data_IF_187841834554
#
_entry.id   IF_187841834554
#
_cell.length_a   1.000
_cell.length_b   1.000
_cell.length_c   1.000
_cell.angle_alpha   90.00
_cell.angle_beta   90.00
_cell.angle_gamma   90.00
#
_symmetry.space_group_name_H-M   'P 1'
#
loop_
_entity.id
_entity.type
_entity.pdbx_description
1 polymer ?
#
# COMPACT_ATOMS: atom_id res chain seq x y z
N UNK A 1 15.54 -33.35 47.50
CA UNK A 1 15.99 -34.83 48.62
C UNK A 1 16.88 -35.81 48.20
N UNK A 2 16.64 -36.40 46.79
CA UNK A 2 17.58 -37.42 46.77
C UNK A 2 18.93 -37.22 46.01
N UNK A 3 19.09 -35.83 46.11
CA UNK A 3 20.49 -35.45 46.50
C UNK A 3 21.55 -35.28 47.53
N UNK A 4 20.56 -35.17 48.75
CA UNK A 4 20.93 -35.15 49.85
C UNK A 4 20.95 -36.56 50.52
N UNK A 5 19.94 -37.36 50.17
CA UNK A 5 20.17 -38.82 50.64
C UNK A 5 21.56 -39.60 49.68
N UNK A 6 21.76 -39.03 48.79
CA UNK A 6 22.98 -39.96 48.01
C UNK A 6 23.93 -39.30 48.64
N UNK A 7 24.41 -38.07 49.26
CA UNK A 7 25.49 -37.46 49.54
C UNK A 7 25.72 -37.95 50.85
N UNK A 8 24.80 -38.45 51.52
CA UNK A 8 24.59 -39.14 53.38
C UNK A 8 25.09 -40.39 52.77
N UNK A 9 24.74 -40.99 51.99
CA UNK A 9 25.33 -42.89 51.42
C UNK A 9 26.60 -43.02 51.43
N UNK A 10 26.58 -41.71 50.26
CA UNK A 10 28.37 -41.84 50.00
C UNK A 10 29.07 -41.66 51.22
N UNK A 11 29.16 -40.47 52.10
CA UNK A 11 29.72 -40.21 53.47
C UNK A 11 29.27 -41.32 53.76
N UNK A 12 28.27 -42.48 54.63
CA UNK A 12 28.50 -42.90 55.24
C UNK A 12 29.44 -44.38 54.32
N UNK A 13 29.44 -44.63 53.54
CA UNK A 13 30.07 -45.88 52.36
C UNK A 13 31.83 -45.36 52.73
N UNK A 14 31.67 -44.00 52.43
CA UNK A 14 33.38 -43.81 52.90
C UNK A 14 34.03 -43.79 54.33
N UNK A 15 33.20 -43.15 55.13
CA UNK A 15 33.73 -43.26 56.82
C UNK A 15 33.11 -45.27 57.27
N UNK A 16 32.88 -45.84 56.66
CA UNK A 16 33.01 -47.65 56.51
C UNK A 16 33.97 -48.31 56.17
N UNK A 17 34.59 -47.78 54.79
CA UNK A 17 35.54 -48.20 53.67
C UNK A 17 36.42 -47.58 54.38
N UNK A 18 36.96 -46.57 54.40
CA UNK A 18 38.11 -45.41 54.95
C UNK A 18 38.87 -46.40 55.35
N UNK A 19 38.54 -46.70 56.77
CA UNK A 19 39.80 -47.16 57.79
C UNK A 19 40.24 -49.01 57.44
N UNK A 20 39.22 -49.84 56.40
CA UNK A 20 39.87 -50.59 55.90
C UNK A 20 40.76 -50.66 54.90
N UNK A 21 41.14 -49.37 54.11
CA UNK A 21 41.92 -49.18 53.21
C UNK A 21 43.00 -49.30 53.54
N UNK A 22 43.35 -48.51 54.81
CA UNK A 22 44.48 -47.84 55.43
C UNK A 22 45.38 -49.00 55.87
N UNK A 23 44.62 -50.26 56.19
CA UNK A 23 45.22 -50.99 57.06
C UNK A 23 46.37 -52.18 55.62
N UNK A 24 46.25 -52.46 54.76
CA UNK A 24 45.84 -52.36 53.33
C UNK A 24 47.20 -51.90 52.20
N UNK A 25 47.92 -50.52 52.46
CA UNK A 25 48.65 -49.92 51.42
C UNK A 25 49.77 -50.59 50.97
N UNK A 26 48.61 -51.03 49.77
CA UNK A 26 49.61 -52.26 48.02
C UNK A 26 50.52 -51.33 48.04
N UNK A 27 51.79 -51.74 47.92
CA UNK A 27 52.92 -50.78 47.84
C UNK A 27 53.43 -50.94 45.82
N UNK A 28 53.34 -49.67 45.15
CA UNK A 28 53.76 -49.50 43.92
C UNK A 28 54.70 -48.67 43.32
N UNK A 29 55.85 -49.81 42.80
CA UNK A 29 57.34 -48.80 42.47
C UNK A 29 56.77 -48.61 40.93
N UNK A 30 57.26 -47.09 40.68
CA UNK A 30 56.67 -46.79 39.56
C UNK A 30 58.07 -46.41 39.01
N UNK A 31 58.65 -47.25 38.09
CA UNK A 31 60.52 -46.40 37.25
C UNK A 31 59.93 -46.24 36.63
N UNK A 32 61.02 -44.63 35.78
CA UNK A 32 60.74 -44.15 35.25
C UNK A 32 62.06 -43.26 35.06
N UNK A 33 62.58 -43.08 33.65
CA UNK A 33 63.86 -43.24 33.46
C UNK A 33 65.05 -43.00 34.58
N UNK A 34 64.86 -44.13 34.73
CA UNK A 34 66.10 -44.73 35.70
C UNK A 34 65.68 -44.32 37.39
N UNK A 35 64.89 -43.48 37.55
CA UNK A 35 64.45 -42.81 38.87
C UNK A 35 62.60 -43.62 39.22
N UNK A 36 63.15 -43.91 40.73
CA UNK A 36 62.12 -44.97 40.86
C UNK A 36 61.55 -44.02 42.19
N UNK A 37 59.71 -44.25 41.98
CA UNK A 37 59.12 -43.18 42.50
C UNK A 37 58.14 -44.30 43.68
N UNK A 38 58.43 -44.13 44.77
CA UNK A 38 57.80 -44.90 45.51
C UNK A 38 55.94 -44.44 46.18
N UNK A 39 55.11 -44.80 45.90
CA UNK A 39 53.55 -44.69 45.94
C UNK A 39 53.08 -45.69 47.03
N UNK A 40 51.95 -45.04 47.72
CA UNK A 40 51.08 -46.17 47.85
C UNK A 40 49.93 -46.55 46.81
N UNK A 41 49.46 -47.51 47.09
CA UNK A 41 48.41 -47.48 46.30
C UNK A 41 47.33 -46.82 46.51
N UNK A 42 46.96 -46.60 47.41
CA UNK A 42 46.07 -45.41 48.22
C UNK A 42 46.20 -43.96 47.76
N UNK A 43 47.70 -43.67 47.49
CA UNK A 43 48.26 -42.53 47.14
C UNK A 43 48.33 -42.28 45.97
N UNK A 44 48.65 -43.31 44.82
CA UNK A 44 48.02 -43.25 43.21
C UNK A 44 46.66 -42.86 43.33
N UNK A 45 45.68 -44.07 43.79
CA UNK A 45 44.30 -43.89 43.53
C UNK A 45 44.12 -42.57 43.87
N UNK A 46 44.23 -41.50 44.79
CA UNK A 46 43.93 -40.40 45.62
C UNK A 46 44.35 -39.48 44.12
N UNK A 47 45.31 -39.76 43.76
CA UNK A 47 45.71 -38.17 42.75
C UNK A 47 45.55 -38.58 41.70
N UNK A 48 44.94 -39.93 40.94
CA UNK A 48 44.11 -40.56 40.06
C UNK A 48 42.56 -39.83 39.98
N UNK A 49 41.85 -39.42 41.34
CA UNK A 49 41.11 -39.66 41.71
C UNK A 49 40.76 -37.73 41.75
N UNK A 50 41.83 -37.13 41.98
CA UNK A 50 42.35 -35.68 42.45
C UNK A 50 42.15 -35.34 40.46
N UNK A 51 43.17 -35.59 39.67
CA UNK A 51 43.16 -35.23 38.81
C UNK A 51 41.73 -35.19 37.64
N UNK A 52 41.05 -36.78 38.05
CA UNK A 52 39.61 -36.57 37.31
C UNK A 52 38.73 -35.64 37.82
N UNK A 53 38.72 -35.26 39.24
CA UNK A 53 38.23 -34.21 39.67
C UNK A 53 38.07 -33.11 39.32
N UNK A 54 39.59 -32.59 39.25
CA UNK A 54 39.91 -31.40 38.66
C UNK A 54 39.83 -31.33 37.12
N UNK A 55 39.94 -32.02 36.35
CA UNK A 55 39.90 -32.11 34.61
C UNK A 55 37.88 -31.87 34.47
N UNK A 56 37.09 -32.77 35.53
CA UNK A 56 35.96 -32.68 35.25
C UNK A 56 35.42 -30.93 36.01
N UNK A 57 35.97 -30.65 36.99
CA UNK A 57 35.55 -29.01 37.70
C UNK A 57 35.90 -28.39 36.07
N UNK A 58 36.84 -28.17 35.68
CA UNK A 58 37.18 -27.40 34.94
C UNK A 58 36.29 -27.81 33.29
N UNK A 59 36.20 -28.90 33.05
CA UNK A 59 35.05 -29.12 31.79
C UNK A 59 33.54 -28.70 32.11
N UNK A 60 33.41 -28.50 33.55
CA UNK A 60 31.57 -27.68 33.68
C UNK A 60 32.26 -26.31 34.25
N UNK A 61 33.18 -25.41 34.44
CA UNK A 61 33.64 -24.52 34.39
C UNK A 61 33.66 -23.95 33.14
N UNK A 62 34.35 -24.62 31.85
CA UNK A 62 34.51 -24.00 30.27
C UNK A 62 33.12 -24.29 29.88
N UNK A 63 32.10 -25.15 30.14
CA UNK A 63 30.99 -25.59 29.69
C UNK A 63 30.07 -24.22 30.20
N UNK A 64 30.06 -23.61 31.57
CA UNK A 64 29.69 -22.37 31.92
C UNK A 64 29.43 -21.30 31.19
N UNK A 65 30.90 -20.89 31.09
CA UNK A 65 31.70 -20.24 30.32
C UNK A 65 31.07 -19.74 28.72
N UNK A 66 31.51 -21.00 28.31
CA UNK A 66 31.00 -20.55 26.65
C UNK A 66 29.56 -20.50 26.47
N UNK A 67 28.56 -21.24 27.42
CA UNK A 67 27.04 -20.63 27.40
C UNK A 67 26.45 -19.44 28.08
N UNK A 68 27.62 -18.74 28.99
CA UNK A 68 27.37 -17.55 29.22
C UNK A 68 27.75 -16.29 27.98
N UNK A 69 28.37 -16.76 27.15
CA UNK A 69 29.18 -16.23 25.82
C UNK A 69 27.89 -16.28 25.26
N UNK A 70 27.31 -17.36 25.07
CA UNK A 70 26.33 -17.17 23.93
C UNK A 70 24.84 -16.62 24.49
N UNK A 71 24.88 -16.58 25.45
CA UNK A 71 23.79 -16.09 26.16
C UNK A 71 23.55 -14.24 25.94
N UNK A 72 24.89 -13.71 25.96
CA UNK A 72 24.85 -12.44 26.11
C UNK A 72 24.69 -11.62 24.95
N UNK A 73 25.02 -12.56 24.11
CA UNK A 73 24.80 -11.75 22.19
C UNK A 73 23.02 -11.73 22.32
N UNK A 74 22.98 -13.33 22.16
CA UNK A 74 21.21 -13.24 21.80
C UNK A 74 20.42 -12.30 22.93
N UNK A 75 21.14 -11.78 24.06
CA UNK A 75 19.84 -10.48 25.02
C UNK A 75 19.90 -9.22 24.35
N UNK A 76 21.39 -8.98 23.86
CA UNK A 76 21.77 -7.51 23.24
C UNK A 76 20.41 -7.31 21.71
N UNK A 77 20.80 -8.88 20.63
CA UNK A 77 19.85 -8.82 19.69
C UNK A 77 18.75 -8.97 20.21
N UNK A 78 18.15 -9.30 20.97
CA UNK A 78 16.53 -9.54 21.73
C UNK A 78 16.12 -7.79 22.35
N UNK A 79 16.73 -7.08 22.64
CA UNK A 79 16.66 -6.11 23.26
C UNK A 79 16.78 -4.90 21.84
N UNK A 80 17.34 -5.19 21.33
CA UNK A 80 17.62 -4.60 20.12
C UNK A 80 16.28 -4.91 19.26
N UNK A 81 16.01 -6.08 19.07
CA UNK A 81 14.60 -6.19 18.21
C UNK A 81 13.19 -5.66 18.43
N UNK A 82 12.93 -5.72 20.22
CA UNK A 82 12.13 -4.74 21.03
C UNK A 82 12.11 -3.80 21.00
N UNK A 83 13.28 -2.78 20.80
CA UNK A 83 13.46 -1.91 20.31
C UNK A 83 12.70 -1.04 18.99
N UNK A 84 13.07 -2.27 18.17
CA UNK A 84 12.52 -1.52 16.62
C UNK A 84 11.56 -2.12 16.33
N UNK A 85 10.79 -2.73 16.99
CA UNK A 85 9.21 -3.28 17.01
C UNK A 85 8.36 -2.41 17.91
N UNK A 86 9.22 -1.67 18.76
CA UNK A 86 8.38 -0.39 19.24
C UNK A 86 8.16 0.60 19.02
N UNK A 87 9.80 1.07 18.19
CA UNK A 87 9.72 1.75 17.32
C UNK A 87 8.89 1.93 16.08
N UNK A 88 8.14 0.61 15.52
CA UNK A 88 7.34 0.66 14.38
C UNK A 88 6.31 0.74 14.70
N UNK A 89 5.71 0.18 15.88
CA UNK A 89 4.24 0.55 16.57
C UNK A 89 4.30 1.71 16.61
N UNK A 90 5.10 2.84 17.17
CA UNK A 90 4.61 3.95 17.32
C UNK A 90 5.06 4.87 16.29
N UNK A 91 5.86 4.63 15.39
CA UNK A 91 5.56 5.03 13.85
C UNK A 91 4.19 4.80 13.30
N UNK A 92 4.23 3.70 13.38
CA UNK A 92 2.18 3.80 12.73
C UNK A 92 1.74 4.38 13.35
N UNK A 93 1.46 4.73 15.00
CA UNK A 93 0.49 5.74 15.71
C UNK A 93 0.97 6.76 15.28
N UNK A 94 1.78 7.46 15.35
CA UNK A 94 2.10 8.87 14.16
C UNK A 94 1.85 8.95 13.08
N UNK A 95 2.11 7.82 12.07
CA UNK A 95 1.70 7.90 11.11
C UNK A 95 0.18 8.03 10.65
N UNK A 96 -0.67 7.37 11.24
CA UNK A 96 -2.31 7.19 11.69
C UNK A 96 -2.74 8.66 12.15
N UNK A 97 -1.88 9.03 13.31
CA UNK A 97 -2.32 10.76 12.97
C UNK A 97 -1.45 11.88 12.10
N UNK A 98 -1.06 11.38 11.04
CA UNK A 98 -0.70 12.33 10.17
C UNK A 98 0.83 12.97 10.82
N UNK A 99 1.29 12.71 11.51
CA UNK A 99 2.65 13.32 12.33
C UNK A 99 4.05 13.19 11.59
N UNK A 100 3.94 13.27 10.41
CA UNK A 100 4.35 12.75 9.48
C UNK A 100 6.43 12.44 10.14
N UNK A 101 6.94 13.80 10.34
CA UNK A 101 7.81 14.04 11.10
C UNK A 101 8.23 13.20 11.95
N UNK A 102 7.29 13.03 13.01
CA UNK A 102 7.65 11.65 13.91
C UNK A 102 7.54 10.25 13.70
N UNK A 103 6.75 9.92 12.60
CA UNK A 103 6.61 9.03 11.78
C UNK A 103 7.58 8.76 11.20
N UNK A 104 8.63 9.39 10.35
CA UNK A 104 9.61 9.13 9.60
C UNK A 104 10.89 8.86 10.54
N UNK A 105 10.65 9.37 11.77
CA UNK A 105 12.02 9.15 12.62
C UNK A 105 11.75 7.31 13.37
N UNK A 106 10.49 7.33 13.81
CA UNK A 106 10.65 5.93 14.52
C UNK A 106 10.55 5.16 13.69
N UNK A 107 10.14 5.42 12.25
CA UNK A 107 10.05 4.17 11.22
C UNK A 107 11.65 4.20 10.63
N UNK A 108 12.09 5.00 11.00
CA UNK A 108 13.89 4.98 10.33
C UNK A 108 14.05 3.57 11.72
N UNK A 109 14.67 4.33 12.32
CA UNK A 109 14.92 3.19 13.70
C UNK A 109 13.98 2.01 13.55
N UNK A 110 12.76 1.75 13.22
CA UNK A 110 12.05 0.60 12.79
C UNK A 110 13.14 -0.39 11.72
N UNK A 111 13.39 0.07 10.77
CA UNK A 111 14.15 -0.02 9.42
C UNK A 111 15.68 -0.80 10.32
N UNK A 112 16.28 -0.89 11.41
CA UNK A 112 17.43 -1.20 11.88
C UNK A 112 17.17 -2.84 11.93
N UNK A 113 16.14 -3.96 11.75
CA UNK A 113 15.76 -4.82 11.97
C UNK A 113 14.64 -5.64 11.16
N UNK A 114 15.72 -6.21 10.78
CA UNK A 114 15.07 -6.71 9.36
C UNK A 114 14.03 -7.54 9.09
N UNK A 115 13.55 -7.85 10.54
CA UNK A 115 12.07 -8.35 9.97
C UNK A 115 10.93 -7.55 9.26
N UNK A 116 10.02 -8.08 8.62
CA UNK A 116 9.08 -7.34 7.74
C UNK A 116 9.87 -5.94 6.88
N UNK A 117 10.67 -6.00 6.67
CA UNK A 117 12.31 -4.96 6.35
C UNK A 117 11.45 -4.15 4.96
N UNK A 118 10.80 -4.83 4.36
CA UNK A 118 10.25 -4.11 2.62
C UNK A 118 9.15 -3.14 3.19
N UNK A 119 8.12 -4.03 4.08
CA UNK A 119 7.55 -2.91 4.83
C UNK A 119 7.46 -2.02 5.30
N UNK A 120 8.45 -2.21 6.38
CA UNK A 120 8.55 -1.06 7.34
C UNK A 120 9.48 0.13 6.26
N UNK A 121 10.06 -0.51 4.92
CA UNK A 121 10.53 0.93 4.30
C UNK A 121 9.66 1.47 3.31
N UNK A 122 8.54 0.45 3.29
CA UNK A 122 7.48 1.28 2.34
C UNK A 122 6.53 2.84 3.15
N UNK A 123 6.26 2.01 4.10
CA UNK A 123 5.64 3.16 5.36
C UNK A 123 6.72 4.38 5.61
N UNK A 124 8.14 3.78 5.69
CA UNK A 124 9.03 4.98 5.85
C UNK A 124 9.20 5.77 4.91
N UNK A 125 9.28 5.58 3.58
CA UNK A 125 9.32 6.49 2.28
C UNK A 125 8.40 7.29 2.51
N UNK A 126 7.11 6.48 2.52
CA UNK A 126 5.47 7.81 2.16
C UNK A 126 5.57 8.77 3.90
N UNK A 127 6.24 8.00 5.17
CA UNK A 127 6.80 8.94 6.05
C UNK A 127 7.08 10.52 6.25
N UNK A 128 8.27 10.04 5.48
CA UNK A 128 9.46 10.73 4.68
C UNK A 128 9.34 11.36 3.82
N UNK A 129 8.46 11.32 2.82
CA UNK A 129 7.77 12.28 1.58
C UNK A 129 6.67 13.22 2.13
N UNK A 130 5.89 12.54 2.95
CA UNK A 130 4.88 13.86 3.56
C UNK A 130 5.35 14.33 4.94
N UNK A 131 6.82 14.15 5.52
CA UNK A 131 7.61 15.08 6.38
C UNK A 131 7.94 15.68 5.42
N UNK A 132 8.77 16.11 4.53
CA UNK A 132 9.06 16.98 3.34
C UNK A 132 10.49 16.37 2.70
N UNK A 133 10.70 15.09 3.25
CA UNK A 133 12.22 14.60 2.81
C UNK A 133 12.10 13.06 1.46
N UNK A 134 11.78 14.40 0.68
CA UNK A 134 11.95 13.70 -1.00
C UNK A 134 13.36 13.38 -1.22
N UNK A 135 14.54 13.29 -0.76
CA UNK A 135 15.33 12.32 -1.08
C UNK A 135 15.62 11.38 -0.06
N UNK A 136 15.41 11.45 1.08
CA UNK A 136 15.22 10.05 2.34
C UNK A 136 14.03 9.85 1.88
N UNK A 137 12.62 9.60 1.28
CA UNK A 137 11.94 8.76 0.25
C UNK A 137 12.31 8.22 -0.62
N UNK A 138 12.99 8.44 -1.86
CA UNK A 138 13.75 8.10 -2.75
C UNK A 138 14.40 6.93 -2.30
N UNK A 139 15.46 7.16 -1.01
CA UNK A 139 16.54 6.49 -0.54
C UNK A 139 15.80 4.79 0.13
N UNK A 140 14.68 5.21 0.49
CA UNK A 140 13.97 3.73 0.75
C UNK A 140 13.56 3.13 -0.07
N UNK A 141 12.62 3.46 -1.45
CA UNK A 141 12.40 2.85 -2.23
C UNK A 141 13.71 2.44 -3.35
N UNK A 142 14.66 3.31 -3.25
CA UNK A 142 15.91 2.51 -3.98
C UNK A 142 16.55 1.33 -3.43
N UNK A 143 16.16 1.05 -2.29
CA UNK A 143 16.53 0.03 -1.25
C UNK A 143 15.82 -0.91 -1.16
N UNK A 144 14.33 -0.84 -1.89
CA UNK A 144 13.64 -2.07 -2.11
C UNK A 144 13.88 -2.79 -3.07
N UNK A 145 12.98 -4.22 -3.50
CA UNK A 145 13.35 -4.90 -4.04
C UNK A 145 12.40 -4.15 -5.70
N UNK A 146 13.26 -3.80 -6.50
CA UNK A 146 12.67 -2.75 -8.05
C UNK A 146 11.36 -3.94 -8.49
N UNK A 147 10.83 -5.32 -8.49
CA UNK A 147 10.11 -6.21 -9.36
C UNK A 147 8.99 -6.42 -8.33
N UNK A 148 8.82 -5.49 -7.20
CA UNK A 148 7.92 -5.92 -6.37
C UNK A 148 6.12 -4.85 -6.86
N UNK A 149 5.34 -5.28 -6.94
CA UNK A 149 4.30 -4.37 -6.90
C UNK A 149 3.98 -3.49 -6.20
N UNK A 150 4.39 -3.61 -4.86
CA UNK A 150 4.02 -2.66 -3.71
C UNK A 150 5.28 -1.57 -3.98
N UNK A 151 6.59 -1.80 -4.05
CA UNK A 151 7.42 -0.55 -5.16
C UNK A 151 6.93 -0.13 -5.37
N UNK A 152 6.48 -0.06 -7.17
CA UNK A 152 6.01 0.18 -8.10
C UNK A 152 5.10 1.20 -7.89
N UNK A 153 3.90 0.57 -6.80
CA UNK A 153 2.95 1.37 -6.40
C UNK A 153 3.12 2.44 -5.71
N UNK A 154 4.28 2.60 -4.49
CA UNK A 154 4.61 3.24 -3.65
C UNK A 154 5.32 4.62 -4.95
N UNK A 155 6.15 4.07 -5.62
CA UNK A 155 7.20 5.11 -6.31
C UNK A 155 6.06 5.50 -7.50
N UNK A 156 5.20 4.96 -8.17
CA UNK A 156 4.55 5.63 -8.92
C UNK A 156 3.18 6.54 -8.01
N UNK A 157 2.98 6.46 -7.01
CA UNK A 157 2.28 7.42 -5.95
C UNK A 157 2.96 8.36 -6.06
N UNK A 158 4.40 8.48 -5.22
CA UNK A 158 4.85 9.25 -5.12
C UNK A 158 5.20 9.99 -5.74
N UNK A 159 5.22 9.90 -7.11
CA UNK A 159 5.63 10.47 -8.38
C UNK A 159 4.20 11.15 -8.83
N UNK A 160 2.96 10.52 -8.58
CA UNK A 160 1.88 11.45 -8.62
C UNK A 160 2.10 12.68 -8.15
N UNK A 161 2.05 12.51 -6.76
CA UNK A 161 2.11 13.41 -5.85
C UNK A 161 2.95 14.80 -5.67
N UNK A 162 4.09 14.44 -6.79
CA UNK A 162 4.97 15.17 -7.32
C UNK A 162 4.74 16.07 -8.25
N UNK A 163 3.54 15.82 -8.92
CA UNK A 163 2.92 16.10 -10.48
C UNK A 163 3.74 15.46 -11.67
N UNK A 164 4.62 14.79 -11.42
CA UNK A 164 5.25 13.55 -12.11
C UNK A 164 4.47 12.88 -12.99
N UNK A 165 3.25 12.79 -13.26
CA UNK A 165 2.27 11.82 -13.66
C UNK A 165 2.37 11.10 -14.99
N UNK A 166 3.83 11.73 -15.92
CA UNK A 166 4.23 11.08 -17.47
C UNK A 166 5.26 10.33 -16.76
N UNK A 167 6.24 10.32 -15.60
CA UNK A 167 7.17 9.72 -15.13
C UNK A 167 6.42 8.55 -14.76
N UNK A 168 5.25 8.40 -13.90
CA UNK A 168 4.19 7.36 -12.82
C UNK A 168 3.85 6.32 -14.79
N UNK A 169 3.48 6.97 -15.40
CA UNK A 169 2.95 6.62 -16.56
C UNK A 169 4.02 5.41 -17.04
N UNK A 170 5.00 6.02 -17.43
CA UNK A 170 6.20 5.21 -18.04
C UNK A 170 6.57 4.19 -17.06
N UNK A 171 6.60 4.16 -15.53
CA UNK A 171 6.62 3.40 -14.65
C UNK A 171 5.75 1.94 -15.03
N UNK A 172 4.73 2.64 -14.80
CA UNK A 172 3.85 0.97 -14.58
C UNK A 172 3.31 0.58 -15.85
N UNK A 173 3.55 2.02 -17.10
CA UNK A 173 2.99 1.07 -18.58
C UNK A 173 3.40 -0.69 -18.94
N UNK A 174 4.51 -0.82 -18.27
CA UNK A 174 5.42 -2.11 -18.75
C UNK A 174 4.78 -3.22 -17.63
N UNK A 175 4.24 -2.68 -16.60
CA UNK A 175 3.89 -3.72 -15.55
C UNK A 175 2.56 -3.66 -15.11
N UNK A 176 1.54 -3.07 -15.68
CA UNK A 176 0.08 -3.55 -16.20
C UNK A 176 -0.50 -3.88 -17.26
N UNK A 177 0.03 -5.17 -17.49
CA UNK A 177 -0.24 -6.41 -18.47
C UNK A 177 -1.86 -6.85 -18.51
N UNK A 178 -1.60 -7.52 -19.12
CA UNK A 178 -3.26 -8.70 -19.41
C UNK A 178 -3.44 -9.66 -18.02
N UNK A 179 -2.00 -10.25 -17.25
CA UNK A 179 -1.90 -10.69 -15.92
C UNK A 179 -1.69 -10.23 -14.90
N UNK A 180 -2.32 -8.68 -14.68
CA UNK A 180 -1.84 -7.80 -13.53
C UNK A 180 -2.75 -8.13 -12.65
N UNK A 181 -3.03 -9.43 -11.70
CA UNK A 181 -3.94 -9.18 -10.53
C UNK A 181 -4.04 -8.24 -9.52
N UNK A 182 -2.76 -7.71 -9.69
CA UNK A 182 -2.89 -6.48 -8.43
C UNK A 182 -3.97 -5.21 -9.01
N UNK A 183 -4.61 -5.21 -8.48
CA UNK A 183 -5.92 -3.80 -9.17
C UNK A 183 -5.76 -2.58 -9.08
N UNK A 184 -4.78 -2.57 -7.75
CA UNK A 184 -4.51 -1.35 -6.93
C UNK A 184 -3.73 -0.57 -7.73
N UNK A 185 -2.43 -1.51 -8.46
CA UNK A 185 -1.62 -1.21 -9.58
C UNK A 185 -2.30 -0.38 -10.64
N UNK A 186 -3.21 -1.08 -11.44
CA UNK A 186 -3.96 -0.99 -12.24
C UNK A 186 -4.79 0.02 -12.21
N UNK A 187 -5.39 0.36 -11.11
CA UNK A 187 -6.39 1.80 -10.58
C UNK A 187 -5.34 3.09 -10.70
N UNK A 188 -4.46 2.59 -10.33
CA UNK A 188 -3.09 4.16 -9.83
C UNK A 188 -2.42 3.91 -11.06
N UNK A 189 -2.39 3.17 -12.03
CA UNK A 189 -2.20 3.28 -13.89
C UNK A 189 -3.11 4.02 -14.25
N UNK A 190 -4.75 4.29 -14.39
CA UNK A 190 -5.42 5.18 -14.97
C UNK A 190 -5.84 6.27 -14.43
N UNK A 191 -5.35 6.42 -13.35
CA UNK A 191 -5.39 7.47 -12.80
C UNK A 191 -4.04 8.43 -12.88
N UNK A 192 -2.89 7.84 -12.97
CA UNK A 192 -1.80 8.51 -13.77
C UNK A 192 -1.79 9.09 -15.27
N UNK A 193 -2.84 8.21 -16.28
CA UNK A 193 -3.16 8.72 -17.36
C UNK A 193 -3.71 9.20 -17.67
N UNK A 194 -4.76 9.54 -16.75
CA UNK A 194 -5.47 10.83 -16.49
C UNK A 194 -4.94 12.30 -16.67
N UNK A 195 -4.16 12.35 -15.10
CA UNK A 195 -3.69 13.31 -14.63
C UNK A 195 -2.71 13.26 -15.96
N UNK A 196 -1.46 12.77 -16.76
CA UNK A 196 -0.58 12.37 -17.39
C UNK A 196 -1.54 13.58 -18.98
N UNK A 197 -2.96 14.02 -19.15
CA UNK A 197 -3.44 13.62 -20.38
C UNK A 197 -3.36 12.68 -21.07
N UNK A 198 -3.01 11.32 -20.69
CA UNK A 198 -2.53 10.59 -22.10
C UNK A 198 -3.68 9.83 -22.78
N UNK A 199 -4.91 10.73 -23.34
CA UNK A 199 -6.37 10.05 -23.51
C UNK A 199 -6.27 9.16 -23.92
N UNK A 200 -6.03 8.26 -25.18
CA UNK A 200 -5.39 7.68 -26.00
C UNK A 200 -4.80 6.43 -25.56
N UNK A 201 -3.92 6.02 -24.84
CA UNK A 201 -3.62 5.12 -23.86
C UNK A 201 -4.53 4.94 -23.01
N UNK A 202 -5.05 5.96 -21.94
CA UNK A 202 -5.86 4.99 -21.16
C UNK A 202 -7.25 4.96 -21.95
N UNK A 203 -7.89 4.94 -22.98
CA UNK A 203 -8.64 4.59 -23.52
C UNK A 203 -8.56 3.15 -23.75
N UNK A 204 -7.36 2.62 -24.63
CA UNK A 204 -6.49 1.63 -24.77
C UNK A 204 -6.67 0.43 -23.32
N UNK A 205 -6.62 1.31 -22.45
CA UNK A 205 -6.23 0.00 -20.51
C UNK A 205 -7.63 0.11 -19.90
N UNK A 206 -8.97 0.36 -20.35
CA UNK A 206 -10.09 0.22 -20.13
C UNK A 206 -10.67 -0.56 -20.00
N UNK A 207 -10.65 -1.15 -21.49
CA UNK A 207 -11.17 -2.79 -21.95
C UNK A 207 -10.62 -3.97 -20.89
N UNK A 208 -9.39 -3.68 -20.05
CA UNK A 208 -8.42 -4.57 -19.08
C UNK A 208 -8.79 -4.17 -17.83
N UNK A 209 -9.14 -2.70 -17.56
CA UNK A 209 -10.15 -2.26 -16.14
C UNK A 209 -11.39 -2.87 -16.22
N UNK A 210 -11.87 -3.13 -17.21
CA UNK A 210 -13.40 -3.63 -17.12
C UNK A 210 -13.03 -5.29 -16.91
N UNK A 211 -12.06 -5.91 -18.07
CA UNK A 211 -12.06 -7.62 -18.03
C UNK A 211 -11.39 -7.96 -16.22
N UNK A 212 -10.33 -7.55 -15.80
CA UNK A 212 -10.04 -7.36 -14.25
C UNK A 212 -10.76 -7.24 -13.79
N UNK A 213 -11.70 -6.59 -13.78
CA UNK A 213 -12.74 -5.56 -12.55
C UNK A 213 -12.18 -4.98 -11.60
N UNK A 214 -10.71 -4.37 -11.59
CA UNK A 214 -10.10 -3.23 -10.95
C UNK A 214 -11.08 -2.42 -10.13
N UNK A 215 -12.44 -1.85 -10.43
CA UNK A 215 -13.26 -1.37 -10.12
C UNK A 215 -14.43 -2.32 -9.73
N UNK A 216 -15.64 -2.10 -8.37
CA UNK A 216 -16.70 -2.46 -8.68
C UNK A 216 -17.63 -1.40 -9.19
N UNK A 217 -18.79 -2.30 -9.61
CA UNK A 217 -19.59 -1.54 -10.44
C UNK A 217 -20.01 -0.42 -10.95
N UNK A 218 -20.45 -0.05 -9.42
CA UNK A 218 -20.75 1.56 -9.00
C UNK A 218 -19.44 2.62 -8.88
N UNK A 219 -18.37 2.04 -8.80
CA UNK A 219 -17.05 2.93 -8.73
C UNK A 219 -16.93 3.24 -9.99
N UNK A 220 -16.81 2.00 -10.65
CA UNK A 220 -16.59 2.03 -12.39
C UNK A 220 -17.78 2.70 -12.80
N UNK A 221 -19.07 3.25 -12.66
CA UNK A 221 -20.04 3.93 -13.28
C UNK A 221 -19.63 5.33 -12.99
N UNK A 222 -19.15 5.62 -11.81
CA UNK A 222 -18.45 6.79 -11.30
C UNK A 222 -17.25 7.01 -12.26
N UNK A 223 -16.25 6.46 -12.43
CA UNK A 223 -15.28 6.42 -13.37
C UNK A 223 -15.11 6.90 -14.61
N UNK A 224 -15.90 5.97 -15.14
CA UNK A 224 -16.03 6.28 -16.83
C UNK A 224 -16.94 7.65 -17.23
N UNK A 225 -17.34 8.77 -16.12
CA UNK A 225 -17.85 9.62 -16.76
C UNK A 225 -17.04 10.85 -15.82
N UNK A 226 -15.64 10.51 -15.09
CA UNK A 226 -14.85 11.03 -15.10
C UNK A 226 -13.42 10.80 -16.51
N UNK A 227 -13.48 9.59 -17.21
CA UNK A 227 -13.34 9.31 -18.18
C UNK A 227 -13.62 9.59 -19.58
N UNK A 228 -14.62 9.14 -19.84
CA UNK A 228 -15.24 9.10 -21.29
C UNK A 228 -15.71 10.90 -21.88
N UNK A 229 -16.05 11.47 -21.05
CA UNK A 229 -15.97 12.97 -21.21
C UNK A 229 -15.07 13.88 -21.83
N UNK A 230 -14.13 13.76 -20.65
CA UNK A 230 -12.90 14.27 -21.13
C UNK A 230 -12.16 14.08 -21.95
N UNK A 231 -11.75 12.23 -21.93
CA UNK A 231 -11.19 12.00 -22.76
C UNK A 231 -11.17 12.52 -24.35
N UNK A 232 -12.45 12.29 -24.92
CA UNK A 232 -13.19 12.65 -26.16
C UNK A 232 -13.15 14.20 -26.26
N UNK A 233 -13.44 15.35 -25.23
CA UNK A 233 -13.56 16.42 -25.08
C UNK A 233 -11.94 16.96 -25.95
N UNK A 234 -11.16 16.49 -25.05
CA UNK A 234 -9.65 16.90 -25.48
C UNK A 234 -9.20 16.29 -26.70
N UNK A 235 -9.40 14.83 -26.77
CA UNK A 235 -8.53 14.23 -28.23
C UNK A 235 -9.20 14.99 -29.43
N UNK A 236 -11.11 15.45 -29.10
CA UNK A 236 -11.23 16.13 -30.11
C UNK A 236 -10.63 17.72 -30.48
N UNK A 237 -10.52 18.19 -29.36
CA UNK A 237 -9.90 19.58 -29.26
C UNK A 237 -8.35 19.86 -30.61
N UNK A 238 -7.42 18.71 -29.96
CA UNK A 238 -6.27 18.32 -30.73
C UNK A 238 -6.45 17.49 -32.41
N UNK A 239 -7.79 17.34 -32.76
CA UNK A 239 -8.04 16.75 -34.01
C UNK A 239 -7.70 15.36 -34.01
N UNK A 240 -7.53 14.48 -32.57
CA UNK A 240 -7.22 13.57 -32.69
C UNK A 240 -8.14 12.40 -32.35
N UNK A 241 -9.61 12.70 -32.15
CA UNK A 241 -10.43 11.79 -31.52
C UNK A 241 -11.27 11.37 -33.40
N UNK A 242 -10.84 10.19 -33.44
CA UNK A 242 -11.38 9.24 -34.63
C UNK A 242 -12.40 7.87 -33.83
N UNK A 243 -13.11 7.87 -34.12
CA UNK A 243 -14.34 6.78 -33.98
C UNK A 243 -13.74 5.50 -34.34
N UNK A 244 -13.11 5.45 -35.54
CA UNK A 244 -12.43 4.25 -36.10
C UNK A 244 -11.52 3.82 -36.15
N UNK A 245 -10.34 4.15 -34.81
CA UNK A 245 -8.98 3.97 -34.23
C UNK A 245 -9.36 2.66 -33.46
N UNK A 246 -8.20 2.12 -32.99
CA UNK A 246 -8.62 1.02 -32.34
C UNK A 246 -8.73 0.70 -31.15
N UNK A 247 -7.96 2.35 -30.24
CA UNK A 247 -8.17 2.61 -29.26
C UNK A 247 -9.92 2.58 -28.95
N UNK A 248 -10.05 3.65 -29.76
CA UNK A 248 -12.03 3.31 -29.73
C UNK A 248 -12.84 2.13 -29.88
N UNK A 249 -12.11 1.90 -30.86
CA UNK A 249 -12.92 -0.28 -31.17
C UNK A 249 -12.62 -1.32 -30.37
N UNK A 250 -12.02 -1.07 -30.00
CA UNK A 250 -11.38 -2.21 -28.84
C UNK A 250 -12.66 -1.82 -27.54
N UNK A 251 -13.26 -0.69 -27.37
CA UNK A 251 -14.14 -0.18 -26.33
C UNK A 251 -14.74 -1.86 -26.62
N UNK A 252 -15.75 -2.18 -25.26
CA UNK A 252 -16.89 -2.76 -24.93
C UNK A 252 -18.06 -2.23 -25.92
N UNK A 253 -18.82 -2.62 -27.16
CA UNK A 253 -20.10 -1.63 -26.97
C UNK A 253 -20.92 -1.03 -26.42
N UNK A 254 -21.42 -1.51 -25.03
CA UNK A 254 -21.91 -0.68 -23.87
C UNK A 254 -21.21 0.35 -23.53
N UNK A 255 -19.84 0.35 -23.70
CA UNK A 255 -19.11 1.36 -22.99
C UNK A 255 -19.35 2.76 -23.87
N UNK A 256 -18.98 2.36 -25.66
CA UNK A 256 -18.79 3.00 -26.58
C UNK A 256 -20.46 4.24 -26.48
N UNK A 257 -21.17 3.11 -26.48
CA UNK A 257 -23.10 3.76 -25.98
C UNK A 257 -23.66 4.21 -25.28
N UNK A 258 -22.37 4.12 -24.07
CA UNK A 258 -22.87 4.98 -22.59
C UNK A 258 -23.66 6.08 -22.69
N UNK A 259 -23.78 6.30 -21.78
CA UNK A 259 -24.22 7.95 -21.68
C UNK A 259 -23.36 8.91 -21.29
N UNK A 260 -22.40 8.29 -20.76
CA UNK A 260 -21.04 9.21 -20.30
C UNK A 260 -20.36 9.11 -21.79
N UNK A 261 -19.76 8.38 -22.75
CA UNK A 261 -19.39 8.63 -23.98
C UNK A 261 -20.15 9.65 -24.89
N UNK A 262 -21.57 9.47 -24.99
CA UNK A 262 -22.28 10.37 -25.64
C UNK A 262 -22.27 11.96 -24.84
N UNK A 263 -22.51 11.98 -23.42
CA UNK A 263 -22.03 13.49 -23.02
C UNK A 263 -20.46 13.69 -23.30
N UNK A 264 -19.53 13.03 -23.74
CA UNK A 264 -18.66 13.56 -24.42
C UNK A 264 -18.46 13.94 -25.95
N UNK A 265 -19.08 13.22 -26.76
CA UNK A 265 -19.15 13.78 -27.80
C UNK A 265 -20.09 14.89 -28.37
N UNK A 266 -21.15 14.68 -27.66
CA UNK A 266 -21.92 16.47 -27.59
C UNK A 266 -20.94 17.37 -26.75
N UNK A 267 -20.08 17.23 -25.65
CA UNK A 267 -19.22 18.42 -25.57
C UNK A 267 -18.22 18.57 -26.52
N UNK A 268 -17.56 17.53 -27.19
CA UNK A 268 -17.13 17.86 -28.86
C UNK A 268 -17.72 18.66 -29.95
N UNK A 269 -18.60 18.25 -29.88
CA UNK A 269 -19.47 18.46 -30.99
C UNK A 269 -20.18 20.52 -30.44
N UNK A 270 -20.29 20.84 -29.82
CA UNK A 270 -20.80 21.92 -28.90
C UNK A 270 -19.16 23.00 -29.06
N UNK A 271 -17.75 21.89 -28.71
CA UNK A 271 -16.95 22.89 -28.80
C UNK A 271 -16.44 22.97 -30.49
N UNK A 272 -16.55 22.35 -31.13
CA UNK A 272 -16.71 21.90 -32.83
C UNK A 272 -17.59 23.10 -33.47
N UNK A 273 -18.20 24.40 -32.59
CA UNK A 273 -19.20 25.15 -32.66
C UNK A 273 -21.07 24.23 -33.41
N UNK A 274 -20.71 23.13 -33.38
CA UNK A 274 -22.48 22.20 -33.47
C UNK A 274 -23.35 22.13 -32.54
N UNK A 275 -23.40 23.44 -32.06
CA UNK A 275 -24.37 23.21 -30.31
C UNK A 275 -25.47 22.72 -30.53
N UNK A 276 -26.45 22.86 -31.91
CA UNK A 276 -27.70 22.27 -32.02
C UNK A 276 -27.89 20.70 -32.18
N UNK A 277 -26.79 20.06 -32.59
CA UNK A 277 -25.89 18.51 -32.52
C UNK A 277 -25.89 18.25 -31.52
N UNK A 278 -25.27 18.98 -31.05
CA UNK A 278 -25.04 18.39 -29.38
C UNK A 278 -26.32 18.75 -28.51
N UNK A 279 -26.54 19.61 -28.46
CA UNK A 279 -28.27 19.31 -27.88
C UNK A 279 -28.88 18.30 -27.91
N UNK A 280 -29.20 18.02 -29.55
CA UNK A 280 -29.89 16.86 -29.98
C UNK A 280 -29.48 15.22 -29.00
N UNK A 281 -28.39 15.28 -29.43
CA UNK A 281 -27.95 13.72 -28.67
C UNK A 281 -27.61 13.94 -27.39
N UNK A 282 -27.68 14.93 -26.65
CA UNK A 282 -27.87 15.47 -25.01
C UNK A 282 -29.09 14.59 -24.62
N UNK A 283 -29.87 15.18 -25.47
CA UNK A 283 -31.71 14.92 -25.15
C UNK A 283 -31.92 13.73 -25.05
N UNK A 284 -31.35 13.19 -26.65
CA UNK A 284 -31.56 11.52 -27.03
C UNK A 284 -30.87 10.52 -26.07
N UNK A 285 -30.13 11.19 -25.48
CA UNK A 285 -28.94 9.81 -24.38
C UNK A 285 -28.88 10.27 -22.88
N UNK A 286 -29.46 11.40 -22.49
CA UNK A 286 -29.32 11.79 -20.82
C UNK A 286 -30.75 10.92 -20.57
N UNK A 287 -30.53 10.28 -19.07
CA UNK A 287 -30.58 9.65 -18.29
C UNK A 287 -31.09 10.19 -16.79
N UNK A 288 -32.22 10.27 -16.00
CA UNK A 288 -32.60 10.99 -14.77
C UNK A 288 -31.81 10.32 -14.10
N UNK A 289 -31.51 9.09 -14.09
CA UNK A 289 -31.07 8.11 -12.80
C UNK A 289 -29.08 9.05 -12.55
N UNK A 290 -28.90 9.56 -13.61
CA UNK A 290 -27.47 9.90 -14.33
C UNK A 290 -27.16 10.76 -14.28
N UNK A 291 -28.06 11.73 -13.64
CA UNK A 291 -28.24 13.18 -13.83
C UNK A 291 -26.97 14.20 -12.72
N UNK A 292 -26.67 13.23 -11.40
CA UNK A 292 -25.81 13.70 -10.80
C UNK A 292 -24.20 13.56 -11.07
N UNK A 293 -23.80 12.42 -12.00
CA UNK A 293 -23.09 12.17 -12.42
C UNK A 293 -22.37 13.01 -13.66
N UNK A 294 -23.24 13.45 -14.67
CA UNK A 294 -23.33 14.25 -15.88
C UNK A 294 -23.79 15.67 -15.65
N UNK A 295 -23.96 16.31 -14.57
CA UNK A 295 -24.04 17.35 -14.39
C UNK A 295 -23.02 18.40 -14.15
N UNK A 296 -21.86 17.74 -13.51
CA UNK A 296 -20.53 18.72 -13.43
C UNK A 296 -19.68 18.81 -14.81
N UNK A 297 -20.18 17.58 -15.61
CA UNK A 297 -19.48 17.69 -17.00
C UNK A 297 -20.82 18.36 -18.40
N UNK A 298 -21.68 18.56 -17.94
CA UNK A 298 -22.65 19.37 -18.95
C UNK A 298 -22.55 20.95 -18.36
N UNK A 299 -22.18 21.18 -17.44
CA UNK A 299 -21.48 22.88 -17.16
C UNK A 299 -20.29 23.51 -17.52
N UNK A 300 -19.50 22.36 -18.53
CA UNK A 300 -18.64 22.63 -19.07
C UNK A 300 -18.24 22.38 -20.52
N UNK A 301 -20.03 22.56 -21.11
CA UNK A 301 -20.15 21.96 -22.55
C UNK A 301 -21.01 23.39 -22.97
N UNK A 302 -20.13 24.18 -23.75
CA UNK A 302 -20.50 25.33 -24.79
C UNK A 302 -22.00 25.54 -25.67
N UNK A 303 -23.07 24.94 -24.73
CA UNK A 303 -24.08 24.74 -25.67
C UNK A 303 -24.61 26.13 -26.08
N UNK A 304 -24.69 27.24 -25.98
CA UNK A 304 -24.75 28.64 -26.65
C UNK A 304 -26.21 28.61 -26.40
N UNK A 305 -27.13 29.14 -26.79
CA UNK A 305 -28.84 29.47 -27.22
C UNK A 305 -29.54 28.19 -27.65
N UNK A 306 -28.62 26.99 -28.13
CA UNK A 306 -29.58 25.87 -28.42
C UNK A 306 -29.41 24.87 -26.74
N UNK A 307 -30.73 25.29 -26.09
CA UNK A 307 -30.86 24.66 -25.16
C UNK A 307 -32.34 24.35 -24.88
N UNK A 308 -33.56 24.68 -26.00
CA UNK A 308 -34.54 24.73 -26.02
C UNK A 308 -34.83 23.08 -25.70
N UNK A 309 -34.89 22.32 -26.41
CA UNK A 309 -35.18 20.79 -26.19
C UNK A 309 -34.99 20.42 -25.13
N UNK A 310 -33.42 20.66 -24.60
CA UNK A 310 -33.16 20.02 -22.90
C UNK A 310 -33.85 20.58 -21.91
N UNK A 311 -34.46 21.90 -22.48
CA UNK A 311 -34.89 22.42 -21.16
C UNK A 311 -36.37 21.76 -21.39
N UNK A 312 -36.76 21.43 -22.51
CA UNK A 312 -38.16 20.99 -22.00
C UNK A 312 -38.53 19.29 -21.41
N UNK A 313 -37.17 18.91 -22.10
CA UNK A 313 -37.17 17.41 -21.40
C UNK A 313 -36.85 17.45 -19.76
N UNK A 314 -35.64 18.50 -19.41
CA UNK A 314 -35.88 18.68 -18.23
C UNK A 314 -37.17 19.13 -17.50
N UNK A 315 -37.96 19.89 -17.90
CA UNK A 315 -39.53 20.23 -17.37
C UNK A 315 -40.56 19.47 -17.49
N UNK A 316 -40.21 17.98 -18.41
CA UNK A 316 -40.55 17.16 -18.17
C UNK A 316 -40.10 16.45 -17.36
N UNK A 317 -39.52 15.75 -16.87
CA UNK A 317 -38.86 15.22 -15.77
C UNK A 317 -39.35 15.87 -13.99
N UNK A 318 -39.48 17.18 -14.50
CA UNK A 318 -39.81 17.77 -13.10
C UNK A 318 -41.02 17.74 -12.69
N UNK A 319 -42.33 17.64 -13.66
CA UNK A 319 -43.93 17.30 -13.76
C UNK A 319 -43.74 15.54 -13.50
N UNK A 320 -43.10 14.63 -13.11
CA UNK A 320 -42.94 12.86 -12.54
C UNK A 320 -42.49 13.35 -11.47
N UNK A 321 -41.52 13.86 -11.18
CA UNK A 321 -40.15 14.08 -10.04
C UNK A 321 -39.93 15.48 -9.32
N UNK A 322 -40.67 16.18 -8.69
CA UNK A 322 -41.14 17.59 -8.57
C UNK A 322 -39.99 18.08 -7.66
N UNK A 323 -39.41 17.07 -6.98
CA UNK A 323 -38.29 16.46 -5.66
C UNK A 323 -36.99 16.52 -5.97
N UNK A 324 -36.88 16.47 -7.17
CA UNK A 324 -35.28 16.52 -7.83
C UNK A 324 -34.54 17.37 -7.92
N UNK A 325 -33.74 17.53 -6.60
CA UNK A 325 -32.97 18.32 -6.82
C UNK A 325 -31.96 18.87 -7.89
N UNK A 326 -31.75 17.70 -8.89
CA UNK A 326 -30.63 17.47 -9.71
C UNK A 326 -31.29 18.38 -10.98
N UNK A 327 -32.37 18.13 -11.47
CA UNK A 327 -33.25 18.53 -12.69
C UNK A 327 -33.45 19.81 -12.59
N UNK A 328 -33.78 20.52 -11.06
CA UNK A 328 -33.70 22.01 -10.89
C UNK A 328 -32.06 22.42 -11.18
N UNK A 329 -31.19 22.28 -10.67
CA UNK A 329 -29.67 22.15 -11.13
C UNK A 329 -29.51 22.36 -12.13
N UNK A 330 -29.81 21.39 -13.40
CA UNK A 330 -29.88 21.20 -14.63
C UNK A 330 -30.45 22.32 -15.55
N UNK A 331 -31.55 22.87 -15.22
CA UNK A 331 -32.44 23.85 -15.72
C UNK A 331 -32.16 25.39 -15.17
N UNK A 332 -31.56 25.29 -14.19
CA UNK A 332 -30.35 26.71 -13.51
C UNK A 332 -29.36 26.72 -14.66
N UNK A 333 -28.64 25.74 -14.50
CA UNK A 333 -27.29 25.88 -15.90
C UNK A 333 -28.10 26.14 -17.47
N UNK A 334 -29.00 25.19 -17.61
CA UNK A 334 -29.61 26.10 -18.98
C UNK A 334 -30.31 27.39 -18.71
N UNK A 335 -30.82 28.17 -18.16
CA UNK A 335 -30.88 29.42 -17.85
C UNK A 335 -30.11 30.29 -17.87
N UNK A 336 -28.83 30.12 -17.06
CA UNK A 336 -27.87 30.64 -17.60
C UNK A 336 -27.14 30.91 -18.63
N UNK A 337 -26.97 29.46 -19.82
CA UNK A 337 -27.03 29.31 -21.19
C UNK A 337 -27.81 30.11 -22.22
N UNK A 338 -28.86 30.19 -21.87
CA UNK A 338 -30.16 31.15 -22.57
C UNK A 338 -29.46 32.85 -22.04
N UNK A 339 -28.93 33.01 -20.87
CA UNK A 339 -29.04 34.28 -20.65
C UNK A 339 -30.25 34.98 -19.85
N UNK A 340 -30.68 33.96 -18.94
CA UNK A 340 -31.95 34.59 -17.94
C UNK A 340 -31.39 34.23 -16.58
N UNK A 341 -30.20 35.32 -16.04
CA UNK A 341 -29.97 35.20 -14.59
C UNK A 341 -31.00 35.24 -13.43
N UNK A 342 -32.35 35.70 -13.29
CA UNK A 342 -33.34 35.41 -12.77
C UNK A 342 -33.65 34.33 -12.75
N UNK A 343 -34.20 33.98 -13.71
CA UNK A 343 -35.16 32.28 -13.59
C UNK A 343 -33.57 31.16 -13.35
N UNK A 344 -32.05 31.52 -13.42
CA UNK A 344 -31.24 30.38 -13.31
C UNK A 344 -31.17 30.68 -11.65
N UNK A 345 -31.24 31.70 -11.32
CA UNK A 345 -31.31 32.25 -8.99
C UNK A 345 -32.67 31.16 -8.86
N UNK A 346 -33.71 31.41 -9.27
CA UNK A 346 -35.25 30.47 -9.19
C UNK A 346 -34.96 29.19 -8.53
N UNK A 347 -34.22 28.72 -9.62
CA UNK A 347 -33.85 27.66 -10.14
C UNK A 347 -33.12 26.72 -9.24
N UNK A 348 -31.64 27.57 -9.12
CA UNK A 348 -30.88 27.37 -7.83
C UNK A 348 -30.97 27.10 -6.48
N UNK A 349 -32.08 28.41 -6.42
CA UNK A 349 -32.68 27.89 -5.08
C UNK A 349 -33.26 26.76 -4.69
N UNK A 350 -34.35 26.53 -5.81
CA UNK A 350 -34.94 25.62 -5.52
C UNK A 350 -34.09 23.53 -5.49
N UNK A 351 -33.02 23.94 -6.45
CA UNK A 351 -32.10 22.86 -6.34
C UNK A 351 -31.60 22.61 -5.15
N UNK A 352 -31.02 23.64 -4.42
CA UNK A 352 -30.52 23.71 -2.98
C UNK A 352 -31.21 23.13 -2.16
N UNK A 353 -32.71 23.63 -1.96
CA UNK A 353 -33.46 23.65 -1.18
C UNK A 353 -34.04 21.76 -1.02
N UNK A 354 -33.76 20.74 -2.32
CA UNK A 354 -34.00 19.71 -2.48
C UNK A 354 -32.71 19.16 -2.72
N UNK A 355 -31.85 19.29 -2.68
CA UNK A 355 -30.36 18.97 -2.39
C UNK A 355 -29.50 19.79 -1.92
N UNK A 356 -29.19 19.90 -0.44
CA UNK A 356 -28.11 20.71 0.03
C UNK A 356 -26.39 20.42 -0.63
N UNK A 357 -26.35 19.01 -0.95
CA UNK A 357 -24.97 18.90 -1.35
C UNK A 357 -24.78 19.65 -2.11
N UNK A 358 -25.53 20.25 -3.62
CA UNK A 358 -25.56 21.24 -4.37
C UNK A 358 -24.70 23.12 -4.13
N UNK A 359 -24.87 23.11 -3.09
CA UNK A 359 -24.67 24.04 -2.57
C UNK A 359 -22.93 24.78 -2.31
#
# INVERSE_FOLDING_TARGET
MIRVLLLIGILAAAMWFGPMLVNNAGYIKIIVAGTVFETTLLGLSLLILALIAVTWFIGIVLRKLLRLQHISFNFFRWRRQRKAQQAYELGLQAYAKQQWKLASQHLAKACHDDFMLEEKRLFAAYAAFYAGDINQANSYIAALSAESNSTLFVQADLLLQQDQAAQACVLLRDKVTADTEDKGLGQLYLYALQQAGQWQQLLQVVPLAIKQQWFDKDKWRQQRFDIYPAAISQLSQQQRFDENADYWLNLPAKERKSTAANVGRAWAMAQSGQNEAAEKLLVSQLQLDELPLVLPYLRKIPLGKSVLKLRKQAQHWLRDHASNGYVYALLAYLAEQEGEPQQAEIAWHKARQYEPKLG
#
